data_IF_202582490583
#
_entry.id   IF_202582490583
#
_cell.length_a   1.000
_cell.length_b   1.000
_cell.length_c   1.000
_cell.angle_alpha   90.00
_cell.angle_beta   90.00
_cell.angle_gamma   90.00
#
_symmetry.space_group_name_H-M   'P 1'
#
loop_
_entity.id
_entity.type
_entity.pdbx_description
1 polymer ?
#
# COMPACT_ATOMS: atom_id res chain seq x y z
N UNK A 1 13.52 19.49 5.80
CA UNK A 1 12.89 17.97 5.37
C UNK A 1 12.52 18.67 3.94
N UNK A 2 13.16 17.83 2.88
CA UNK A 2 12.27 17.88 1.25
C UNK A 2 10.55 17.96 1.39
N UNK A 3 9.76 18.88 0.79
CA UNK A 3 8.68 19.00 1.18
C UNK A 3 7.81 18.05 -0.30
N UNK A 4 7.26 17.02 -0.36
CA UNK A 4 6.47 16.51 -1.34
C UNK A 4 5.09 16.67 -1.51
N UNK A 5 4.77 17.69 -2.85
CA UNK A 5 3.28 17.63 -3.04
C UNK A 5 2.19 16.33 -3.96
N UNK A 6 1.49 16.30 -3.15
CA UNK A 6 0.50 15.37 -3.33
C UNK A 6 -0.17 15.84 -5.16
N UNK A 7 -0.40 14.94 -6.27
CA UNK A 7 -0.28 15.25 -7.37
C UNK A 7 -1.88 15.72 -7.12
N UNK A 8 -2.28 16.98 -7.94
CA UNK A 8 -3.52 17.28 -8.18
C UNK A 8 -4.77 16.54 -8.68
N UNK A 9 -3.89 15.29 -10.12
CA UNK A 9 -4.83 14.35 -9.98
C UNK A 9 -5.52 13.63 -8.99
N UNK A 10 -4.17 12.85 -8.17
CA UNK A 10 -4.47 12.41 -7.03
C UNK A 10 -5.75 12.95 -6.09
N UNK A 11 -5.27 13.90 -5.57
CA UNK A 11 -6.40 14.56 -4.84
C UNK A 11 -7.80 14.32 -5.31
N UNK A 12 -8.12 14.38 -6.33
CA UNK A 12 -9.56 14.52 -6.73
C UNK A 12 -9.99 13.03 -6.97
N UNK A 13 -8.87 12.03 -7.32
CA UNK A 13 -9.18 10.45 -7.16
C UNK A 13 -9.70 9.55 -5.58
N UNK A 14 -8.74 10.75 -4.30
CA UNK A 14 -9.05 9.58 -3.23
C UNK A 14 -10.47 10.84 -2.69
N UNK A 15 -10.86 11.55 -3.07
CA UNK A 15 -12.32 11.75 -2.26
C UNK A 15 -13.03 11.20 -2.78
N UNK A 16 -12.93 10.21 -4.23
CA UNK A 16 -14.08 9.35 -4.35
C UNK A 16 -14.47 8.01 -3.92
N UNK A 17 -13.23 7.45 -3.17
CA UNK A 17 -12.94 6.63 -2.69
C UNK A 17 -12.49 6.65 -0.95
N UNK A 18 -12.56 8.21 -0.64
CA UNK A 18 -12.28 8.28 0.82
C UNK A 18 -12.98 6.96 1.93
N UNK A 19 -14.37 7.08 1.73
CA UNK A 19 -15.17 6.31 2.56
C UNK A 19 -14.71 4.34 2.55
N UNK A 20 -14.18 3.99 1.51
CA UNK A 20 -14.01 2.69 1.47
C UNK A 20 -12.55 2.83 1.99
N UNK A 21 -11.65 3.54 2.37
CA UNK A 21 -10.11 3.82 2.82
C UNK A 21 -10.29 3.85 4.20
N UNK A 22 -12.01 4.86 4.64
CA UNK A 22 -11.81 4.97 6.37
C UNK A 22 -12.38 3.06 6.42
N UNK A 23 -13.23 3.06 5.34
CA UNK A 23 -13.53 1.31 6.70
C UNK A 23 -12.33 0.42 6.27
N UNK A 24 -11.38 0.28 5.29
CA UNK A 24 -10.26 -0.34 5.10
C UNK A 24 -9.38 -0.16 6.34
N UNK A 25 -8.98 1.42 6.89
CA UNK A 25 -8.51 1.91 8.12
C UNK A 25 -8.76 1.07 9.30
N UNK A 26 -10.24 0.96 9.82
CA UNK A 26 -10.96 0.77 10.62
C UNK A 26 -10.97 -0.54 10.73
N UNK A 27 -10.95 -1.21 9.41
CA UNK A 27 -11.05 -3.13 9.53
C UNK A 27 -9.64 -3.72 10.45
N UNK A 28 -8.56 -2.73 10.24
CA UNK A 28 -7.23 -2.77 10.15
C UNK A 28 -6.78 -2.68 11.65
N UNK A 29 -7.57 -1.18 12.19
CA UNK A 29 -7.60 -1.38 13.76
C UNK A 29 -8.35 -2.36 14.43
N UNK A 30 -9.41 -2.62 13.96
CA UNK A 30 -10.09 -3.91 14.79
C UNK A 30 -9.26 -5.16 14.71
N UNK A 31 -8.58 -5.37 13.78
CA UNK A 31 -7.74 -6.50 13.57
C UNK A 31 -6.58 -7.14 14.85
N UNK A 32 -6.25 -6.04 15.74
CA UNK A 32 -5.33 -6.50 16.32
C UNK A 32 -4.63 -5.02 17.14
N UNK A 33 -4.09 -5.19 18.22
CA UNK A 33 -3.99 -3.47 18.77
C UNK A 33 -2.36 -3.10 18.79
N UNK A 34 -1.49 -4.42 18.20
CA UNK A 34 -0.20 -3.70 18.11
C UNK A 34 0.65 -3.99 16.32
N UNK A 35 -0.75 -3.65 15.39
CA UNK A 35 -0.72 -3.63 13.83
C UNK A 35 -0.22 -2.47 13.74
N UNK A 36 0.87 -1.94 13.53
CA UNK A 36 1.83 0.02 13.37
C UNK A 36 2.28 -0.36 11.65
N UNK A 37 3.11 -1.46 11.15
CA UNK A 37 3.84 -1.24 10.26
C UNK A 37 3.52 -2.74 9.33
N UNK A 38 2.81 -2.20 8.49
CA UNK A 38 1.85 -2.88 7.59
C UNK A 38 2.78 -2.78 5.73
N UNK A 39 2.48 -4.21 5.67
CA UNK A 39 3.18 -4.39 4.16
C UNK A 39 1.91 -4.34 3.23
N UNK A 40 1.47 -3.56 2.03
CA UNK A 40 0.87 -3.87 0.93
C UNK A 40 1.95 -4.04 -0.28
N UNK A 41 1.36 -5.45 -0.43
CA UNK A 41 1.53 -5.93 -1.69
C UNK A 41 0.32 -5.67 -2.95
N UNK A 42 0.97 -6.63 -3.98
CA UNK A 42 -0.01 -7.36 -5.35
C UNK A 42 0.49 -8.43 -5.38
N UNK A 43 -0.70 -9.25 -6.29
CA UNK A 43 0.02 -10.29 -7.72
C UNK A 43 1.14 -10.18 -8.57
N UNK A 44 0.73 -8.64 -8.84
CA UNK A 44 0.88 -8.47 -10.49
C UNK A 44 1.28 -6.94 -10.34
N UNK A 45 2.58 -6.43 -11.02
CA UNK A 45 1.97 -5.18 -11.60
C UNK A 45 0.47 -4.54 -12.02
N UNK A 46 0.49 -3.05 -11.76
CA UNK A 46 -0.53 -2.28 -12.12
C UNK A 46 -2.08 -2.38 -11.32
N UNK A 47 -2.17 -3.43 -10.19
CA UNK A 47 -3.55 -3.84 -9.48
C UNK A 47 -3.55 -2.71 -8.57
N UNK A 48 -2.62 -1.55 -8.59
CA UNK A 48 -3.26 -0.36 -7.87
C UNK A 48 -2.49 -0.14 -6.43
N UNK A 49 -1.40 -1.33 -5.98
CA UNK A 49 -0.80 -1.10 -4.72
C UNK A 49 -0.59 -0.12 -4.18
N UNK A 50 0.06 0.53 -5.15
CA UNK A 50 0.18 2.13 -4.39
C UNK A 50 -0.15 3.24 -4.37
N UNK A 51 -1.61 3.25 -5.40
CA UNK A 51 -2.64 3.74 -5.07
C UNK A 51 -3.46 3.39 -3.78
N UNK A 52 -3.41 2.25 -3.32
CA UNK A 52 -3.99 1.74 -1.84
C UNK A 52 -3.01 1.97 -1.02
N UNK A 53 -2.10 1.76 -0.76
CA UNK A 53 -0.91 2.36 0.63
C UNK A 53 -0.51 3.88 0.39
N UNK A 54 -1.13 4.42 -0.58
CA UNK A 54 -0.85 6.02 -0.03
C UNK A 54 -2.07 6.37 0.49
N UNK A 55 -3.55 6.09 -0.44
CA UNK A 55 -4.46 6.10 0.34
C UNK A 55 -4.84 5.45 1.90
N UNK A 56 -4.15 4.53 1.92
CA UNK A 56 -4.71 4.25 3.57
C UNK A 56 -3.76 5.27 4.20
N UNK A 57 -2.15 5.46 4.00
CA UNK A 57 -1.48 5.88 4.82
C UNK A 57 -2.06 7.39 4.99
N UNK A 58 -2.97 8.29 3.90
CA UNK A 58 -3.41 9.48 4.17
C UNK A 58 -5.02 9.42 4.75
N UNK A 59 -5.16 8.11 4.75
CA UNK A 59 -6.44 8.17 5.92
C UNK A 59 -5.87 7.81 7.66
N UNK A 60 -5.10 7.14 7.62
CA UNK A 60 -4.30 6.96 8.87
C UNK A 60 -3.97 8.89 9.48
N UNK A 61 -3.47 9.29 8.35
CA UNK A 61 -3.06 10.78 8.11
C UNK A 61 -3.87 11.71 8.83
N UNK A 62 -4.76 11.58 8.10
CA UNK A 62 -6.45 12.25 8.75
C UNK A 62 -6.73 12.32 9.92
N UNK A 63 -6.77 11.39 10.37
CA UNK A 63 -7.14 10.80 11.14
C UNK A 63 -6.26 11.19 12.35
N UNK A 64 -5.49 12.00 12.42
CA UNK A 64 -4.44 12.38 13.53
C UNK A 64 -3.08 11.61 13.39
N UNK A 65 -3.28 10.25 13.21
CA UNK A 65 -1.74 9.96 13.72
C UNK A 65 -0.62 10.32 12.39
N UNK A 66 0.50 10.20 13.18
CA UNK A 66 1.55 10.92 12.55
C UNK A 66 1.88 9.00 11.76
N UNK A 67 2.05 9.42 10.36
CA UNK A 67 1.78 7.82 9.25
C UNK A 67 2.80 8.33 8.54
N UNK A 68 3.79 7.23 8.29
CA UNK A 68 4.88 7.39 7.25
C UNK A 68 4.33 6.12 6.30
N UNK A 69 4.43 6.60 4.49
CA UNK A 69 4.96 6.03 3.85
C UNK A 69 6.02 5.37 3.14
N UNK A 70 6.55 4.23 3.27
CA UNK A 70 8.10 3.95 2.67
C UNK A 70 7.80 3.06 0.99
N UNK A 71 8.30 3.69 0.30
CA UNK A 71 8.61 2.98 -1.19
C UNK A 71 9.00 2.20 -1.29
N UNK A 72 9.09 1.32 -0.99
CA UNK A 72 10.27 -0.10 -0.99
C UNK A 72 10.36 -0.33 -2.20
N UNK A 73 9.45 -0.54 -3.39
CA UNK A 73 9.42 -0.65 -4.07
C UNK A 73 10.48 -0.05 -5.36
N UNK A 74 12.10 -0.42 -5.22
CA UNK A 74 13.03 0.02 -5.16
C UNK A 74 14.02 -0.48 -6.91
N UNK A 75 12.90 -1.03 -7.69
CA UNK A 75 13.01 -2.15 -8.98
C UNK A 75 12.71 -0.54 -9.79
N UNK A 76 11.65 -0.31 -9.84
CA UNK A 76 10.73 0.40 -10.48
C UNK A 76 9.74 1.50 -10.17
N UNK A 77 9.52 1.84 -9.09
CA UNK A 77 8.75 2.79 -8.43
C UNK A 77 8.17 4.19 -9.39
N UNK A 78 7.34 4.60 -8.95
CA UNK A 78 6.65 5.24 -10.02
C UNK A 78 6.25 6.35 -9.25
N UNK A 79 6.30 5.97 -7.92
CA UNK A 79 5.51 6.98 -6.73
C UNK A 79 5.87 8.67 -6.57
N UNK A 80 7.11 8.71 -6.72
CA UNK A 80 7.83 10.00 -7.27
C UNK A 80 7.80 10.63 -8.67
N UNK A 81 7.16 11.44 -9.05
CA UNK A 81 6.65 11.87 -10.72
C UNK A 81 5.22 11.55 -10.44
N UNK A 82 4.42 10.43 -9.96
CA UNK A 82 3.23 9.80 -10.34
C UNK A 82 2.25 10.13 -9.39
N UNK A 83 2.37 10.10 -7.93
CA UNK A 83 1.85 10.14 -6.71
C UNK A 83 2.47 11.59 -6.33
N UNK A 84 3.30 11.79 -6.01
CA UNK A 84 4.37 13.05 -5.41
C UNK A 84 4.59 13.69 -6.17
N UNK A 85 5.30 14.82 -6.23
CA UNK A 85 6.20 15.81 -7.28
C UNK A 85 7.28 16.58 -5.70
N UNK A 86 8.53 16.41 -6.64
CA UNK A 86 9.30 17.32 -5.55
C UNK A 86 9.42 18.76 -6.42
N UNK A 87 9.69 19.79 -5.83
CA UNK A 87 10.83 20.73 -6.64
C UNK A 87 12.18 20.58 -6.28
N UNK A 88 12.69 19.63 -5.25
CA UNK A 88 13.81 19.50 -5.05
C UNK A 88 14.01 18.17 -5.19
N UNK A 89 15.93 17.97 -5.07
CA UNK A 89 16.54 16.59 -5.62
C UNK A 89 16.12 15.55 -4.44
N UNK A 90 15.19 14.78 -4.36
CA UNK A 90 15.34 13.83 -3.28
C UNK A 90 16.01 12.54 -2.99
N UNK A 91 16.64 12.21 -2.11
CA UNK A 91 17.31 10.76 -2.19
C UNK A 91 16.62 9.90 -1.61
N UNK A 92 16.43 8.75 -1.93
CA UNK A 92 15.19 7.85 -1.72
C UNK A 92 16.18 6.36 -0.91
N UNK A 93 14.80 5.64 -0.91
CA UNK A 93 15.27 3.99 -0.09
C UNK A 93 17.04 3.35 -0.53
N UNK A 94 16.95 3.63 -1.53
CA UNK A 94 18.01 2.73 -2.49
C UNK A 94 19.49 3.62 -2.10
N UNK A 95 19.25 4.57 -2.25
CA UNK A 95 20.64 5.75 -1.41
C UNK A 95 21.19 5.16 -0.22
N UNK A 96 20.23 5.35 0.80
CA UNK A 96 20.24 5.27 2.35
C UNK A 96 20.44 3.67 2.62
N UNK A 97 20.54 2.45 1.61
CA UNK A 97 20.69 1.39 1.87
C UNK A 97 21.99 0.90 1.36
N UNK A 98 22.49 1.89 0.62
CA UNK A 98 23.55 1.58 -0.02
C UNK A 98 24.59 2.38 0.19
N UNK A 99 24.28 2.70 1.50
CA UNK A 99 24.89 4.09 2.35
C UNK A 99 25.86 5.49 1.97
N UNK A 100 25.01 5.80 0.99
CA UNK A 100 25.38 6.78 -0.05
C UNK A 100 24.95 8.14 0.77
N UNK A 101 24.13 8.20 1.78
CA UNK A 101 23.18 9.20 2.37
C UNK A 101 22.50 8.78 3.63
N UNK A 102 22.46 9.51 4.69
CA UNK A 102 21.75 9.72 5.52
C UNK A 102 20.25 9.16 5.62
N UNK A 103 19.52 8.57 6.30
CA UNK A 103 17.83 8.50 6.81
C UNK A 103 17.12 9.90 6.28
N UNK A 104 17.56 10.73 7.21
CA UNK A 104 17.02 12.27 7.41
C UNK A 104 17.04 12.82 6.25
N UNK A 105 17.85 12.90 4.90
CA UNK A 105 17.98 13.42 3.47
C UNK A 105 17.05 12.78 2.61
N UNK A 106 16.51 11.48 3.11
CA UNK A 106 15.34 10.64 2.44
C UNK A 106 13.94 10.91 3.00
N UNK A 107 13.60 11.35 4.23
CA UNK A 107 12.73 11.45 5.05
C UNK A 107 12.25 12.46 4.83
N UNK A 108 11.02 12.70 4.16
CA UNK A 108 10.07 13.89 3.59
C UNK A 108 8.95 13.92 4.18
N UNK A 109 8.62 15.77 4.41
CA UNK A 109 7.17 15.46 4.67
C UNK A 109 5.87 15.83 3.70
N UNK A 110 5.22 15.86 3.89
CA UNK A 110 4.09 16.47 2.25
C UNK A 110 2.94 17.38 2.32
N UNK A 111 2.62 18.27 1.73
CA UNK A 111 1.56 18.83 1.71
C UNK A 111 0.21 18.22 2.68
N UNK A 112 0.13 17.34 2.83
CA UNK A 112 -0.92 16.85 3.97
C UNK A 112 -0.21 16.64 5.44
N UNK A 113 -1.09 17.23 6.29
CA UNK A 113 -0.68 16.77 7.55
C UNK A 113 -0.62 15.77 8.10
N UNK A 114 0.47 14.98 8.72
CA UNK A 114 0.72 14.31 9.52
C UNK A 114 1.26 12.59 8.26
N UNK A 115 1.32 13.34 7.30
CA UNK A 115 1.76 12.25 6.52
C UNK A 115 3.29 12.79 5.77
N UNK A 116 4.28 11.26 5.67
CA UNK A 116 5.83 11.40 5.81
C UNK A 116 6.03 10.51 4.84
N UNK A 117 6.78 10.71 3.92
CA UNK A 117 7.38 9.79 2.79
C UNK A 117 8.57 9.69 2.85
N UNK A 118 9.02 8.21 2.85
CA UNK A 118 10.08 7.58 1.61
C UNK A 118 10.52 7.07 1.13
N UNK A 119 10.89 7.88 -0.45
CA UNK A 119 10.76 7.27 -1.87
C UNK A 119 11.65 6.41 -2.23
N UNK A 120 11.53 5.53 -3.07
CA UNK A 120 12.65 4.59 -3.57
C UNK A 120 13.68 4.91 -3.62
N UNK A 121 14.24 6.03 -4.07
CA UNK A 121 15.11 6.53 -5.02
C UNK A 121 15.43 5.81 -6.13
N UNK A 122 16.70 5.65 -6.73
CA UNK A 122 17.06 5.02 -7.81
C UNK A 122 17.01 3.74 -8.07
N UNK A 123 16.72 3.18 -9.00
CA UNK A 123 16.50 2.01 -9.25
C UNK A 123 17.83 1.30 -8.98
N UNK A 124 17.66 0.44 -8.25
CA UNK A 124 18.91 -0.75 -7.96
C UNK A 124 19.08 -1.93 -8.36
N UNK A 125 20.32 -2.03 -8.76
CA UNK A 125 20.85 -3.34 -9.55
C UNK A 125 20.91 -4.55 -8.81
N UNK A 126 20.82 -4.44 -7.52
CA UNK A 126 20.58 -5.51 -6.39
C UNK A 126 20.33 -5.14 -5.11
N UNK A 127 18.40 -5.24 -5.63
CA UNK A 127 17.31 -4.68 -4.73
C UNK A 127 17.17 -6.00 -3.55
N UNK A 128 17.39 -6.50 -4.11
CA UNK A 128 16.99 -8.01 -3.15
C UNK A 128 17.75 -7.96 -1.78
N UNK A 129 19.15 -7.80 -2.65
CA UNK A 129 20.45 -7.50 -1.39
C UNK A 129 20.71 -6.39 -0.40
N UNK A 130 19.76 -5.41 -0.60
CA UNK A 130 19.42 -4.05 0.17
C UNK A 130 18.31 -4.40 1.07
N UNK A 131 17.62 -4.80 0.52
CA UNK A 131 16.15 -5.42 1.53
C UNK A 131 16.12 -6.11 2.35
N UNK A 132 17.14 -7.15 2.17
CA UNK A 132 17.77 -8.45 3.14
C UNK A 132 18.56 -7.73 4.03
N UNK A 133 19.28 -6.30 3.88
CA UNK A 133 20.37 -5.73 5.00
C UNK A 133 20.05 -5.61 6.09
N UNK A 134 20.93 -6.01 7.30
CA UNK A 134 20.83 -5.14 8.67
C UNK A 134 20.27 -3.77 8.73
N UNK A 135 20.57 -2.84 7.46
CA UNK A 135 21.11 -1.65 7.85
C UNK A 135 19.00 -1.44 7.61
N UNK A 136 18.49 -2.45 6.79
CA UNK A 136 16.77 -2.16 6.78
C UNK A 136 16.10 -2.43 7.86
N UNK A 137 16.13 -3.40 8.30
CA UNK A 137 16.17 -4.35 9.56
C UNK A 137 15.98 -3.20 10.28
N UNK A 138 17.32 -2.17 11.02
CA UNK A 138 17.25 -1.36 12.15
C UNK A 138 16.74 -0.03 11.65
N UNK A 139 16.53 0.04 10.57
CA UNK A 139 16.09 1.17 10.11
C UNK A 139 14.47 0.88 10.13
N UNK A 140 14.08 0.14 10.04
CA UNK A 140 12.16 -0.21 10.28
C UNK A 140 12.51 -0.46 11.92
N UNK A 141 13.47 -0.73 12.60
CA UNK A 141 13.10 -0.72 14.30
C UNK A 141 13.21 0.27 14.91
N UNK A 142 13.72 1.46 13.96
CA UNK A 142 13.89 2.89 14.19
C UNK A 142 12.45 3.07 13.89
N UNK A 143 12.09 3.43 13.07
CA UNK A 143 11.20 4.17 12.35
C UNK A 143 9.73 3.92 13.51
N UNK A 144 9.70 2.62 13.79
CA UNK A 144 8.23 2.61 14.35
C UNK A 144 8.50 2.95 15.82
N UNK A 145 9.44 3.66 16.50
CA UNK A 145 9.42 4.79 17.61
C UNK A 145 9.23 5.87 17.57
N UNK A 146 8.99 6.48 16.15
CA UNK A 146 8.64 7.52 15.73
C UNK A 146 7.50 7.96 14.92
N UNK A 147 6.46 6.78 14.41
CA UNK A 147 5.23 6.93 13.99
C UNK A 147 4.60 6.43 14.82
N UNK A 148 2.96 6.41 14.22
CA UNK A 148 2.25 5.17 14.77
C UNK A 148 1.71 4.56 14.05
N UNK A 149 1.90 4.65 12.77
CA UNK A 149 1.59 3.83 11.34
C UNK A 149 3.03 4.29 10.62
N UNK A 150 3.30 2.59 9.54
CA UNK A 150 4.30 2.72 9.00
C UNK A 150 3.40 1.97 7.67
N UNK A 151 3.10 2.49 6.36
CA UNK A 151 2.55 1.44 5.47
C UNK A 151 4.35 1.59 4.27
N UNK A 152 4.22 -0.01 3.90
CA UNK A 152 5.29 -0.15 3.35
C UNK A 152 4.76 -0.55 1.39
N UNK A 153 4.73 0.62 0.82
CA UNK A 153 4.42 0.00 -0.06
C UNK A 153 5.72 -1.09 -1.00
N UNK A 154 5.48 -2.06 -1.26
CA UNK A 154 6.30 -3.54 -1.60
C UNK A 154 5.67 -3.78 -3.46
N UNK A 155 7.31 -4.38 -3.91
CA UNK A 155 7.06 -4.88 -5.25
C UNK A 155 5.83 -5.94 -5.35
N UNK A 156 5.05 -6.34 -6.02
CA UNK A 156 4.27 -7.82 -6.44
C UNK A 156 5.03 -8.96 -5.81
N UNK A 157 4.35 -9.37 -5.32
CA UNK A 157 4.75 -10.57 -4.48
C UNK A 157 4.87 -11.82 -5.71
N UNK A 158 4.04 -12.01 -6.48
CA UNK A 158 3.98 -12.77 -7.50
C UNK A 158 4.79 -13.04 -8.57
N UNK A 159 5.85 -11.58 -8.39
CA UNK A 159 6.67 -11.74 -9.28
C UNK A 159 8.29 -11.74 -9.05
N UNK A 160 7.86 -11.22 -7.55
CA UNK A 160 9.48 -11.28 -6.76
C UNK A 160 9.50 -11.47 -5.41
N UNK A 161 10.84 -11.87 -4.66
CA UNK A 161 10.39 -12.27 -3.46
C UNK A 161 10.46 -11.13 -2.27
N UNK A 162 11.16 -9.88 -2.74
CA UNK A 162 11.40 -8.75 -2.11
C UNK A 162 9.98 -8.47 -1.18
N UNK A 163 9.15 -8.70 -1.77
CA UNK A 163 7.46 -8.27 -0.65
C UNK A 163 7.80 -9.04 0.42
N UNK A 164 8.23 -10.53 0.14
CA UNK A 164 8.18 -11.42 1.60
C UNK A 164 9.30 -10.79 2.22
N UNK A 165 10.79 -10.54 2.19
CA UNK A 165 11.54 -10.12 2.88
C UNK A 165 10.95 -9.03 3.95
N UNK A 166 10.67 -8.19 2.92
CA UNK A 166 9.76 -6.59 3.56
C UNK A 166 8.90 -6.55 4.48
N UNK A 167 8.11 -7.91 4.56
CA UNK A 167 6.76 -8.35 5.12
C UNK A 167 7.49 -8.81 6.33
N UNK A 168 8.31 -9.79 6.03
CA UNK A 168 9.35 -10.03 7.35
C UNK A 168 9.49 -9.04 8.34
N UNK A 169 9.35 -8.14 8.11
CA UNK A 169 9.78 -7.07 9.06
C UNK A 169 8.98 -6.26 9.66
N UNK A 170 7.39 -6.40 9.07
CA UNK A 170 6.13 -5.65 9.10
C UNK A 170 5.79 -6.62 10.09
N UNK A 171 4.71 -5.92 10.28
CA UNK A 171 3.86 -6.76 11.99
C UNK A 171 2.47 -7.03 11.09
N UNK A 172 2.03 -6.42 9.96
CA UNK A 172 1.03 -7.64 9.03
C UNK A 172 1.23 -7.12 7.46
N UNK A 173 0.11 -8.17 6.83
CA UNK A 173 0.32 -8.04 5.07
C UNK A 173 -0.84 -7.38 5.04
N UNK A 174 -1.20 -7.31 3.99
CA UNK A 174 -2.43 -7.04 2.80
C UNK A 174 -1.90 -7.11 1.57
N UNK A 175 -2.80 -7.77 0.78
CA UNK A 175 -2.87 -7.76 -0.80
C UNK A 175 -3.70 -7.33 -1.74
N UNK A 176 -3.44 -6.53 -2.74
CA UNK A 176 -4.07 -5.38 -3.12
C UNK A 176 -4.37 -6.71 -4.72
N UNK A 177 -5.38 -6.74 -5.32
CA UNK A 177 -5.59 -7.64 -6.57
C UNK A 177 -7.00 -7.04 -7.10
N UNK A 178 -7.07 -6.73 -8.56
CA UNK A 178 -7.43 -5.85 -9.74
C UNK A 178 -8.42 -7.14 -10.05
N UNK A 179 -9.86 -6.30 -10.02
CA UNK A 179 -10.95 -7.11 -10.07
C UNK A 179 -11.21 -7.95 -11.58
N UNK A 180 -11.33 -9.13 -11.73
CA UNK A 180 -11.39 -9.37 -13.70
C UNK A 180 -10.02 -9.85 -13.85
N UNK A 181 -8.88 -9.41 -13.42
CA UNK A 181 -7.19 -9.57 -14.65
C UNK A 181 -6.66 -10.37 -13.64
N UNK A 182 -7.21 -10.94 -12.41
CA UNK A 182 -6.14 -12.11 -11.63
C UNK A 182 -6.42 -13.13 -11.66
N UNK A 183 -6.55 -14.19 -11.95
CA UNK A 183 -7.01 -15.89 -11.81
C UNK A 183 -6.67 -16.23 -10.39
N UNK A 184 -7.74 -16.59 -9.60
CA UNK A 184 -8.19 -17.54 -8.39
C UNK A 184 -6.52 -17.90 -7.35
N UNK A 185 -6.36 -18.79 -8.60
CA UNK A 185 -4.94 -19.77 -8.15
C UNK A 185 -3.38 -18.92 -8.19
N UNK A 186 -3.53 -17.79 -8.93
CA UNK A 186 -2.70 -16.65 -8.71
C UNK A 186 -2.62 -16.10 -7.27
N UNK A 187 -4.04 -15.59 -7.02
CA UNK A 187 -3.97 -14.92 -6.08
C UNK A 187 -3.93 -15.71 -4.39
N UNK A 188 -3.96 -16.97 -4.60
CA UNK A 188 -3.58 -18.46 -3.59
C UNK A 188 -2.36 -18.07 -3.61
N UNK A 189 -1.76 -18.32 -4.25
CA UNK A 189 0.04 -18.31 -4.60
C UNK A 189 0.50 -17.40 -3.84
N UNK A 190 0.16 -15.94 -4.11
CA UNK A 190 0.46 -14.77 -3.68
C UNK A 190 0.19 -14.64 -1.98
N UNK A 191 -0.71 -15.24 -1.51
CA UNK A 191 -1.18 -15.32 0.15
C UNK A 191 -0.49 -16.30 0.82
N UNK A 192 -0.13 -17.27 0.47
CA UNK A 192 0.62 -18.45 0.60
C UNK A 192 2.22 -17.62 0.82
N UNK A 193 2.42 -17.05 -0.22
CA UNK A 193 4.08 -16.35 -0.43
C UNK A 193 4.15 -15.55 1.28
N UNK A 194 3.40 -14.68 1.03
CA UNK A 194 2.77 -13.71 2.62
C UNK A 194 2.86 -14.58 3.52
N UNK A 195 2.06 -15.32 3.96
CA UNK A 195 2.27 -16.43 4.81
C UNK A 195 2.96 -16.76 5.52
N UNK A 196 4.24 -17.62 4.55
CA UNK A 196 5.74 -17.76 4.55
C UNK A 196 6.12 -16.55 5.31
N UNK A 197 6.09 -15.18 4.88
CA UNK A 197 7.08 -14.74 6.01
C UNK A 197 6.69 -14.46 7.38
N UNK A 198 5.99 -15.53 7.90
CA UNK A 198 5.46 -15.57 9.53
C UNK A 198 5.14 -13.87 9.79
N UNK A 199 4.20 -13.28 8.59
CA UNK A 199 3.40 -12.30 9.44
C UNK A 199 2.43 -12.19 9.26
N UNK A 200 1.10 -11.78 10.07
CA UNK A 200 -0.37 -12.34 10.04
C UNK A 200 -0.47 -11.33 8.82
N UNK A 201 -1.63 -12.11 8.04
CA UNK A 201 -1.98 -11.67 6.24
C UNK A 201 -3.06 -11.23 7.18
N UNK A 202 -3.55 -10.12 7.24
CA UNK A 202 -5.27 -9.57 6.96
C UNK A 202 -5.65 -9.45 6.48
N UNK A 203 -5.89 -9.86 4.51
CA UNK A 203 -6.95 -9.62 4.04
C UNK A 203 -6.75 -9.55 2.16
N UNK A 204 -7.35 -9.70 2.11
CA UNK A 204 -7.47 -9.31 0.28
C UNK A 204 -8.11 -7.54 -0.06
N UNK A 205 -7.12 -6.30 -0.67
CA UNK A 205 -8.12 -5.82 -0.85
C UNK A 205 -8.83 -5.27 -2.18
N UNK A 206 -10.03 -5.36 -2.71
CA UNK A 206 -10.05 -6.03 -4.05
C UNK A 206 -10.12 -4.26 -4.59
N UNK A 207 -9.23 -4.13 -5.78
CA UNK A 207 -9.35 -2.63 -6.42
C UNK A 207 -10.05 -2.88 -7.98
N UNK A 208 -10.38 -1.88 -8.55
CA UNK A 208 -10.71 -1.41 -9.72
C UNK A 208 -12.18 -2.13 -10.10
N UNK A 209 -12.76 -2.48 -8.91
CA UNK A 209 -14.09 -2.67 -8.96
C UNK A 209 -15.20 -1.61 -9.11
N UNK A 210 -16.14 -2.15 -10.24
CA UNK A 210 -17.04 -1.44 -11.13
C UNK A 210 -18.14 -1.68 -10.23
N UNK A 211 -18.28 -0.28 -9.12
CA UNK A 211 -19.85 -0.32 -8.50
C UNK A 211 -21.24 0.16 -9.33
N UNK A 212 -20.76 0.44 -10.35
CA UNK A 212 -21.82 0.95 -11.44
C UNK A 212 -22.68 -0.28 -12.16
N UNK A 213 -21.70 -1.03 -12.76
CA UNK A 213 -22.35 -2.59 -13.23
C UNK A 213 -22.81 -3.22 -12.18
N UNK A 214 -22.45 -3.27 -11.12
CA UNK A 214 -22.97 -4.29 -9.87
C UNK A 214 -24.87 -3.81 -9.73
N UNK A 215 -24.63 -2.09 -9.49
CA UNK A 215 -25.90 -1.58 -8.95
C UNK A 215 -26.61 -1.59 -10.54
N UNK A 216 -26.43 -2.04 -11.48
CA UNK A 216 -27.43 -2.43 -12.64
C UNK A 216 -27.81 -4.05 -12.77
N UNK A 217 -26.96 -4.77 -12.03
CA UNK A 217 -27.31 -6.19 -12.15
C UNK A 217 -28.55 -6.74 -10.95
N UNK A 218 -28.35 -5.81 -9.95
CA UNK A 218 -28.82 -5.88 -8.33
C UNK A 218 -30.88 -5.62 -9.30
N UNK A 219 -31.12 -4.72 -10.33
CA UNK A 219 -32.40 -4.63 -10.55
C UNK A 219 -32.83 -5.42 -11.43
N UNK A 220 -31.96 -6.15 -11.91
CA UNK A 220 -32.61 -7.65 -12.80
C UNK A 220 -33.09 -8.24 -11.73
N UNK A 221 -32.60 -8.83 -10.65
CA UNK A 221 -32.69 -10.08 -9.81
C UNK A 221 -33.94 -9.64 -8.80
N UNK A 222 -34.62 -8.53 -8.88
CA UNK A 222 -35.70 -8.11 -7.94
C UNK A 222 -37.04 -8.51 -8.60
N UNK A 223 -37.02 -8.75 -10.60
CA UNK A 223 -38.15 -9.06 -11.06
C UNK A 223 -38.54 -10.36 -11.09
N UNK A 224 -38.02 -10.85 -10.72
CA UNK A 224 -38.55 -12.63 -10.60
C UNK A 224 -39.20 -12.85 -9.31
N UNK A 225 -39.36 -12.49 -8.25
CA UNK A 225 -40.27 -12.70 -6.80
C UNK A 225 -41.63 -12.02 -7.06
N UNK A 226 -41.99 -11.24 -8.17
CA UNK A 226 -43.42 -10.46 -8.21
C UNK A 226 -44.49 -11.02 -8.93
N UNK A 227 -43.89 -12.57 -9.85
CA UNK A 227 -44.91 -13.12 -10.78
C UNK A 227 -45.83 -13.84 -10.28
N UNK A 228 -45.49 -14.71 -9.07
CA UNK A 228 -45.96 -15.82 -8.42
C UNK A 228 -46.97 -15.40 -7.47
N UNK A 229 -47.32 -14.36 -7.14
CA UNK A 229 -48.45 -13.94 -6.35
C UNK A 229 -50.07 -13.37 -7.25
N UNK A 230 -50.04 -14.03 -8.20
CA UNK A 230 -51.21 -13.45 -8.94
C UNK A 230 -52.10 -14.52 -9.49
N UNK A 231 -52.49 -16.03 -8.69
CA UNK A 231 -52.78 -16.60 -9.34
C UNK A 231 -53.26 -17.47 -8.36
N UNK A 232 -54.54 -16.91 -7.36
CA UNK A 232 -55.39 -17.31 -6.92
C UNK A 232 -56.81 -16.42 -6.60
#
# INVERSE_FOLDING_TARGET
MPILELAKKKKLSISRVEEYYNALRTNIQLSGEDIKVIAVSSTFPGEGKTTTSTNLALTFAKAGHKTLLIDADIRNSKMLGGVFKSGEKVSGLTEYLARNTDLSQGLCETDEENLFVITSGQASPNPTALLQSERFTTMMSVLRRHYDYIIVDTPPIGMVVDATLIAKVCDASLLVVATNEVKRKMVQKSKTQLEQSSTPFLGVVLNKYNVQADKYGFYGSYGHYGDNLSKE
#
